data_IF_187266660789
#
_entry.id   IF_187266660789
#
_cell.length_a   1.000
_cell.length_b   1.000
_cell.length_c   1.000
_cell.angle_alpha   90.00
_cell.angle_beta   90.00
_cell.angle_gamma   90.00
#
_symmetry.space_group_name_H-M   'P 1'
#
loop_
_entity.id
_entity.type
_entity.pdbx_description
1 polymer ?
#
# COMPACT_ATOMS: atom_id res chain seq x y z
N UNK A 1 5.23 1.97 -7.75
CA UNK A 1 4.55 1.12 -7.74
C UNK A 1 2.76 1.05 -8.55
N UNK A 2 2.93 0.48 -9.61
CA UNK A 2 1.34 0.71 -10.33
C UNK A 2 0.47 0.95 -9.08
N UNK A 3 0.04 0.09 -8.52
CA UNK A 3 -1.02 0.24 -7.17
C UNK A 3 -1.42 1.65 -6.85
N UNK A 4 0.07 2.32 -6.60
CA UNK A 4 -0.30 3.80 -6.19
C UNK A 4 -0.67 4.77 -7.06
N UNK A 5 -0.49 4.71 -8.20
CA UNK A 5 -1.30 5.38 -9.79
C UNK A 5 -2.66 5.08 -9.91
N UNK A 6 -3.14 3.56 -9.85
CA UNK A 6 -5.15 3.39 -9.73
C UNK A 6 -5.27 4.32 -7.91
N UNK A 7 -4.61 3.89 -6.89
CA UNK A 7 -5.10 4.27 -5.74
C UNK A 7 -5.56 6.00 -5.80
N UNK A 8 -3.96 6.61 -6.72
CA UNK A 8 -4.38 8.11 -6.85
C UNK A 8 -5.36 8.42 -7.72
N UNK A 9 -6.08 7.58 -8.62
CA UNK A 9 -6.92 8.28 -9.76
C UNK A 9 -8.05 7.83 -9.03
N UNK A 10 -8.36 6.71 -8.12
CA UNK A 10 -9.41 5.97 -7.42
C UNK A 10 -10.05 6.92 -5.91
N UNK A 11 -9.02 7.60 -5.38
CA UNK A 11 -8.92 8.20 -3.96
C UNK A 11 -9.54 7.71 -2.98
N UNK A 12 -9.52 6.08 -2.48
CA UNK A 12 -9.73 5.28 -1.45
C UNK A 12 -9.83 5.95 0.11
N UNK A 13 -10.58 5.61 0.65
CA UNK A 13 -10.31 6.31 1.89
C UNK A 13 -8.96 5.53 2.39
N UNK A 14 -8.71 4.72 2.48
CA UNK A 14 -7.81 3.60 2.88
C UNK A 14 -7.52 2.52 1.59
N UNK A 15 -5.95 2.43 1.42
CA UNK A 15 -5.55 1.33 0.32
C UNK A 15 -4.68 0.17 1.53
N UNK A 16 -4.71 -0.95 1.07
CA UNK A 16 -4.45 -2.04 1.61
C UNK A 16 -3.80 -3.01 1.25
N UNK A 17 -2.58 -3.00 0.90
CA UNK A 17 -1.17 -3.71 0.43
C UNK A 17 -1.60 -5.37 0.96
N UNK A 18 -2.15 -5.99 -0.07
CA UNK A 18 -2.05 -7.51 0.58
C UNK A 18 -1.33 -8.45 -0.43
N UNK A 19 -1.11 -9.76 -0.17
CA UNK A 19 -0.45 -10.91 -1.17
C UNK A 19 1.15 -10.52 -1.65
N UNK A 20 1.71 -10.13 -0.85
CA UNK A 20 3.63 -9.29 -1.39
C UNK A 20 4.31 -10.41 -1.22
N UNK A 21 5.00 -10.51 -2.04
CA UNK A 21 6.21 -11.32 -1.95
C UNK A 21 7.39 -10.08 -2.09
N UNK A 22 8.42 -10.09 -0.71
CA UNK A 22 9.13 -9.04 -0.30
C UNK A 22 10.23 -8.93 -0.85
N UNK A 23 11.17 -10.66 -1.29
CA UNK A 23 12.31 -10.25 -2.45
C UNK A 23 13.47 -9.31 -1.68
N UNK A 24 13.22 -8.99 -0.59
CA UNK A 24 14.22 -8.05 -0.02
C UNK A 24 14.00 -6.85 0.09
N UNK A 25 12.84 -6.31 -0.23
CA UNK A 25 11.50 -5.16 -0.02
C UNK A 25 11.60 -5.25 1.52
N UNK A 26 11.41 -3.99 1.85
CA UNK A 26 11.15 -3.92 3.29
C UNK A 26 9.68 -3.42 3.29
N UNK A 27 8.61 -3.32 4.23
CA UNK A 27 7.55 -2.45 4.59
C UNK A 27 7.61 -0.85 4.22
N UNK A 28 8.96 -0.21 4.58
CA UNK A 28 8.89 0.94 4.43
C UNK A 28 9.59 1.04 3.05
N UNK A 29 9.93 0.27 2.14
CA UNK A 29 10.24 1.04 0.91
C UNK A 29 8.99 0.41 -0.02
N UNK A 30 8.29 -0.59 0.39
CA UNK A 30 6.62 -0.45 -0.33
C UNK A 30 6.00 0.29 -0.23
N UNK A 31 5.70 0.73 1.06
CA UNK A 31 5.04 2.18 1.31
C UNK A 31 5.34 3.42 0.56
N UNK A 32 6.94 3.26 0.27
CA UNK A 32 7.54 4.76 -0.31
C UNK A 32 7.18 4.52 -1.61
N UNK A 33 7.34 3.52 -2.31
CA UNK A 33 6.83 3.27 -3.84
C UNK A 33 5.07 3.42 -4.04
N UNK A 34 4.52 3.11 -3.11
CA UNK A 34 3.20 3.86 -3.33
C UNK A 34 3.13 5.30 -3.09
N UNK A 35 3.89 5.58 -1.91
CA UNK A 35 3.95 7.08 -1.61
C UNK A 35 4.18 8.32 -2.96
N UNK A 36 5.16 7.73 -3.64
CA UNK A 36 5.82 8.31 -5.07
C UNK A 36 4.30 8.65 -6.30
N UNK A 37 3.36 8.30 -5.62
CA UNK A 37 2.10 8.71 -6.77
C UNK A 37 0.47 8.89 -5.75
N UNK A 38 0.33 8.04 -4.21
CA UNK A 38 -0.73 7.80 -3.53
C UNK A 38 -0.16 8.52 -2.07
N UNK A 39 -0.57 9.68 -1.71
CA UNK A 39 -0.76 10.34 -0.21
C UNK A 39 -1.11 9.81 0.56
N UNK A 40 -2.31 8.70 0.30
CA UNK A 40 -3.43 8.51 0.96
C UNK A 40 -3.00 7.42 2.28
N UNK A 41 -4.09 7.78 3.01
CA UNK A 41 -3.78 6.49 4.11
C UNK A 41 -3.49 5.17 3.56
N UNK A 42 -2.24 4.08 3.91
CA UNK A 42 -1.60 3.41 3.13
C UNK A 42 -1.11 2.00 4.28
N UNK A 43 -1.67 0.72 4.24
CA UNK A 43 -2.02 -0.43 5.09
C UNK A 43 -0.62 -1.48 4.60
N UNK A 44 -0.15 -2.00 5.22
CA UNK A 44 0.51 -3.26 4.50
C UNK A 44 -0.44 -4.45 5.43
N UNK A 45 -1.06 -5.08 5.07
CA UNK A 45 -1.94 -6.26 5.80
C UNK A 45 -0.94 -7.10 6.16
N UNK A 46 -1.59 -7.70 7.37
CA UNK A 46 -1.00 -8.57 8.29
C UNK A 46 -1.84 -10.06 8.72
N UNK A 47 -1.35 -10.84 9.03
CA UNK A 47 -2.56 -12.15 9.59
C UNK A 47 -3.09 -11.39 10.94
N UNK A 48 -4.67 -11.71 10.55
CA UNK A 48 -5.42 -11.10 11.67
C UNK A 48 -6.01 -9.68 11.76
N UNK A 49 -5.69 -9.40 10.94
CA UNK A 49 -5.68 -7.12 11.02
C UNK A 49 -6.88 -7.10 10.64
N UNK A 50 -7.52 -6.50 11.48
CA UNK A 50 -9.06 -5.74 11.32
C UNK A 50 -8.76 -4.38 11.30
N UNK A 51 -9.58 -3.50 9.97
CA UNK A 51 -9.46 -2.50 9.30
C UNK A 51 -11.02 -1.94 9.65
N UNK A 52 -11.33 -0.79 10.43
CA UNK A 52 -12.50 -0.45 10.92
C UNK A 52 -12.48 0.92 9.86
#
# INVERSE_FOLDING_TARGET
MILGIIADELKPKKLVLSHILFWGATDESLLNDIRQNFDGPTLIAKDLMIID
#
